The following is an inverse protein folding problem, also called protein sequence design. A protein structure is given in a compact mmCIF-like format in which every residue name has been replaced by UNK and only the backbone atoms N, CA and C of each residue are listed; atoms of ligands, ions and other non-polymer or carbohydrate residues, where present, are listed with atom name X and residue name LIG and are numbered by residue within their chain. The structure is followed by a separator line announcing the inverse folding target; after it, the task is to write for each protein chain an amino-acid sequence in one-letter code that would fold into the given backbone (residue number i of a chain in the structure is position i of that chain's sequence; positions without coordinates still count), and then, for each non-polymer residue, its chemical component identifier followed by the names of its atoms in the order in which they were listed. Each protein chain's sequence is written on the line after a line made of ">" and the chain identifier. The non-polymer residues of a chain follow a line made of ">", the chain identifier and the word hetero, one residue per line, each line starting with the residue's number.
data_IF_301862486268
#
_entry.id   IF_301862486268
#
_cell.length_a   1.000
_cell.length_b   1.000
_cell.length_c   1.000
_cell.angle_alpha   90.00
_cell.angle_beta   90.00
_cell.angle_gamma   90.00
#
_symmetry.space_group_name_H-M   'P 1'
#
loop_
_entity.id
_entity.type
_entity.pdbx_description
1 polymer ?
#
# COMPACT_ATOMS: atom_id res chain seq x y z
N UNK A 1 -18.40 46.43 36.18
CA UNK A 1 -17.59 45.94 34.90
C UNK A 1 -17.17 45.13 35.81
N UNK A 2 -17.42 44.02 36.40
CA UNK A 2 -17.00 42.72 37.05
C UNK A 2 -17.49 41.26 36.26
N UNK A 3 -18.74 41.23 35.52
CA UNK A 3 -19.60 40.55 34.87
C UNK A 3 -19.09 40.14 33.47
N UNK A 4 -18.17 41.36 32.78
CA UNK A 4 -17.86 40.87 31.48
C UNK A 4 -16.40 40.65 31.58
N UNK A 5 -16.11 40.08 33.14
CA UNK A 5 -14.51 39.41 33.18
C UNK A 5 -15.02 37.84 33.62
N UNK A 6 -16.11 37.38 33.79
CA UNK A 6 -16.37 36.48 34.11
C UNK A 6 -16.78 35.65 32.93
N UNK A 7 -17.66 36.15 32.45
CA UNK A 7 -18.00 35.65 30.96
C UNK A 7 -17.23 35.57 30.05
N UNK A 8 -15.61 36.46 30.37
CA UNK A 8 -14.38 36.04 29.27
C UNK A 8 -13.80 35.26 29.90
N UNK A 9 -13.56 34.65 31.27
CA UNK A 9 -12.75 33.85 31.65
C UNK A 9 -13.50 31.93 31.52
N UNK A 10 -14.82 32.20 31.38
CA UNK A 10 -15.57 31.08 31.26
C UNK A 10 -15.18 30.49 29.59
N UNK A 11 -15.51 31.25 29.11
CA UNK A 11 -15.61 30.97 27.66
C UNK A 11 -13.81 30.34 27.15
N UNK A 12 -13.01 31.31 27.53
CA UNK A 12 -11.78 31.07 27.42
C UNK A 12 -11.58 29.35 28.12
N UNK A 13 -12.04 28.85 29.10
CA UNK A 13 -11.86 27.76 29.80
C UNK A 13 -12.24 26.65 29.42
N UNK A 14 -13.53 27.13 28.57
CA UNK A 14 -14.24 26.37 27.19
C UNK A 14 -13.60 25.20 26.19
N UNK A 15 -13.04 26.50 25.94
CA UNK A 15 -11.84 26.22 24.38
C UNK A 15 -10.89 25.34 25.01
N UNK A 16 -10.50 25.09 26.07
CA UNK A 16 -9.68 24.84 26.43
C UNK A 16 -9.81 22.98 26.81
N UNK A 17 -11.46 22.93 26.65
CA UNK A 17 -11.72 21.35 27.06
C UNK A 17 -11.79 20.71 25.58
N UNK A 18 -11.97 21.47 24.49
CA UNK A 18 -11.88 21.09 23.53
C UNK A 18 -10.99 19.27 22.72
N UNK A 19 -11.09 18.70 23.22
CA UNK A 19 -10.58 17.55 23.03
C UNK A 19 -10.34 17.75 21.89
N UNK A 20 -8.67 17.62 21.49
CA UNK A 20 -7.92 17.03 20.00
C UNK A 20 -8.32 15.96 19.92
N UNK A 21 -9.14 15.60 18.86
CA UNK A 21 -9.19 14.30 18.22
C UNK A 21 -7.84 13.70 17.43
N UNK A 22 -7.25 12.52 17.62
CA UNK A 22 -6.19 12.23 17.02
C UNK A 22 -6.54 12.34 15.61
N UNK A 23 -6.25 12.65 14.80
CA UNK A 23 -6.16 12.41 13.53
C UNK A 23 -5.94 10.41 12.80
N UNK A 24 -6.50 9.94 12.04
CA UNK A 24 -6.79 8.79 11.74
C UNK A 24 -5.73 8.89 11.07
N UNK A 25 -4.89 7.34 10.52
CA UNK A 25 -3.59 7.14 9.67
C UNK A 25 -4.53 6.80 8.99
N UNK A 26 -4.27 6.72 7.05
CA UNK A 26 -4.31 5.92 5.92
C UNK A 26 -3.40 5.72 5.04
N UNK A 27 -3.09 4.53 4.60
CA UNK A 27 -2.51 4.29 3.89
C UNK A 27 -2.96 3.66 2.68
N UNK A 28 -2.75 4.01 1.27
CA UNK A 28 -3.13 3.71 0.32
C UNK A 28 -2.48 2.59 -0.58
N UNK A 29 -2.90 1.72 -1.26
CA UNK A 29 -1.89 1.07 -1.51
C UNK A 29 -2.48 0.72 -3.31
N UNK A 30 -2.19 0.86 -4.35
CA UNK A 30 -2.22 0.39 -5.58
C UNK A 30 -1.44 -0.92 -6.33
N UNK A 31 -2.26 -1.87 -6.43
CA UNK A 31 -2.25 -3.21 -7.00
C UNK A 31 -1.85 -3.01 -8.34
N UNK A 32 -1.27 -4.24 -8.97
CA UNK A 32 -1.24 -4.72 -10.50
C UNK A 32 -0.58 -4.20 -11.16
N UNK A 33 0.58 -3.91 -10.18
CA UNK A 33 1.94 -3.48 -11.12
C UNK A 33 2.65 -4.33 -11.80
N UNK A 34 3.47 -3.71 -12.87
CA UNK A 34 4.03 -4.66 -14.17
C UNK A 34 3.99 -4.90 -15.48
N UNK A 35 2.54 -4.89 -15.91
CA UNK A 35 1.83 -5.09 -16.61
C UNK A 35 1.94 -3.13 -17.86
N UNK A 36 1.63 -2.60 -16.90
CA UNK A 36 0.68 -1.08 -17.70
C UNK A 36 1.80 -0.06 -17.22
N UNK A 37 3.45 0.02 -17.85
CA UNK A 37 4.18 0.84 -17.37
C UNK A 37 3.98 2.98 -17.62
N UNK A 38 3.21 2.59 -18.76
CA UNK A 38 2.45 4.33 -19.00
C UNK A 38 1.71 4.52 -17.90
N UNK A 39 0.60 3.72 -17.65
CA UNK A 39 -0.19 4.40 -16.43
C UNK A 39 0.51 4.60 -14.90
N UNK A 40 1.40 3.11 -14.93
CA UNK A 40 1.88 2.94 -13.42
C UNK A 40 3.11 4.02 -13.29
N UNK A 41 3.60 5.02 -14.83
CA UNK A 41 4.55 5.66 -14.37
C UNK A 41 3.49 7.08 -14.19
N UNK A 42 2.37 7.03 -14.55
CA UNK A 42 1.13 8.16 -14.06
C UNK A 42 1.56 8.13 -12.16
N UNK A 43 1.06 6.88 -11.52
CA UNK A 43 0.99 6.33 -10.38
C UNK A 43 1.84 6.93 -9.44
N UNK A 44 3.25 6.73 -10.03
CA UNK A 44 4.89 7.13 -9.66
C UNK A 44 4.65 8.26 -9.71
N UNK A 45 4.14 9.62 -9.95
CA UNK A 45 4.08 10.43 -10.06
C UNK A 45 3.32 11.39 -9.08
N UNK A 46 2.47 10.38 -8.18
CA UNK A 46 1.96 10.32 -7.21
C UNK A 46 2.58 10.81 -6.39
N UNK A 47 2.11 11.55 -4.86
CA UNK A 47 3.29 11.85 -3.94
C UNK A 47 3.22 10.39 -3.34
N UNK A 48 4.76 10.00 -2.80
CA UNK A 48 5.29 9.24 -1.92
C UNK A 48 4.50 7.85 -0.90
N UNK A 49 3.51 8.90 -0.11
CA UNK A 49 2.96 8.34 0.85
C UNK A 49 1.73 7.05 0.47
N UNK A 50 1.69 7.06 -1.16
CA UNK A 50 1.17 5.67 -1.77
C UNK A 50 2.42 4.75 -2.18
N UNK A 51 1.49 3.55 -1.48
CA UNK A 51 3.08 2.32 -1.61
C UNK A 51 1.99 1.82 -2.92
N UNK A 52 2.75 0.83 -3.80
CA UNK A 52 2.50 0.31 -4.75
C UNK A 52 2.61 -1.47 -4.81
N UNK A 53 1.66 -2.22 -5.26
CA UNK A 53 1.79 -3.31 -5.14
C UNK A 53 2.26 -4.22 -6.41
N UNK A 54 3.39 -5.19 -6.55
CA UNK A 54 3.96 -5.90 -8.30
C UNK A 54 3.47 -6.75 -7.73
N UNK A 55 2.92 -7.33 -9.52
CA UNK A 55 2.88 -8.69 -9.52
C UNK A 55 4.06 -9.15 -9.91
N UNK A 56 4.65 -10.51 -9.33
CA UNK A 56 6.35 -10.88 -9.92
C UNK A 56 6.26 -11.30 -11.03
N UNK A 57 5.57 -12.10 -11.67
CA UNK A 57 5.38 -12.46 -13.02
C UNK A 57 5.18 -11.67 -14.14
N UNK A 58 4.72 -10.07 -13.93
CA UNK A 58 4.64 -9.49 -15.17
C UNK A 58 5.72 -9.11 -15.49
N UNK A 59 5.82 -8.84 -16.59
CA UNK A 59 6.27 -8.42 -17.81
C UNK A 59 7.48 -7.42 -17.28
N UNK A 60 7.20 -6.50 -16.73
CA UNK A 60 7.79 -5.35 -16.26
C UNK A 60 8.29 -5.17 -14.56
N UNK A 61 8.02 -5.85 -13.58
CA UNK A 61 7.85 -6.44 -12.19
C UNK A 61 9.26 -5.71 -12.18
N UNK A 62 10.52 -6.15 -12.24
CA UNK A 62 11.32 -5.65 -11.58
C UNK A 62 12.05 -4.21 -12.18
N UNK A 63 11.17 -4.12 -13.13
CA UNK A 63 11.48 -2.68 -13.86
C UNK A 63 10.25 -1.59 -12.89
N UNK A 64 9.77 -1.89 -12.63
CA UNK A 64 8.45 -0.82 -11.99
C UNK A 64 8.69 -0.97 -10.94
N UNK A 65 8.92 -1.84 -9.78
CA UNK A 65 9.57 -2.18 -8.41
C UNK A 65 10.55 -1.32 -8.56
N UNK A 66 11.82 -1.40 -9.55
CA UNK A 66 12.93 -0.10 -8.91
C UNK A 66 12.52 1.23 -9.41
N UNK A 67 11.48 1.30 -10.54
CA UNK A 67 11.13 3.00 -10.45
C UNK A 67 10.51 3.17 -9.18
N UNK A 68 9.68 2.61 -8.53
CA UNK A 68 8.68 3.14 -7.94
C UNK A 68 9.64 3.25 -6.27
N UNK A 69 10.58 2.38 -6.30
CA UNK A 69 11.69 2.26 -5.06
C UNK A 69 12.40 3.38 -5.26
N UNK A 70 12.77 3.90 -6.12
CA UNK A 70 13.82 4.70 -6.82
C UNK A 70 13.24 6.42 -6.21
N UNK A 71 11.74 6.34 -6.65
CA UNK A 71 10.91 7.36 -6.55
C UNK A 71 10.12 7.67 -5.48
N UNK A 72 10.75 7.03 -4.24
CA UNK A 72 10.38 7.07 -2.91
C UNK A 72 8.81 5.76 -2.34
N UNK A 73 8.09 5.49 -3.15
CA UNK A 73 7.59 4.62 -2.90
C UNK A 73 7.54 3.27 -2.15
N UNK A 74 7.15 3.27 -1.08
CA UNK A 74 7.14 1.55 -0.75
C UNK A 74 6.47 0.29 -1.57
N UNK A 75 7.33 -0.26 -1.83
CA UNK A 75 7.14 -1.42 -2.58
C UNK A 75 6.61 -3.06 -2.02
N UNK A 76 5.31 -3.27 -2.21
CA UNK A 76 4.99 -4.45 -2.11
C UNK A 76 4.55 -5.61 -2.98
N UNK A 77 4.54 -7.10 -2.70
CA UNK A 77 4.68 -8.01 -3.42
C UNK A 77 2.97 -8.12 -3.94
N UNK A 78 2.44 -8.02 -4.68
CA UNK A 78 1.01 -8.59 -5.48
C UNK A 78 1.01 -10.12 -5.36
N UNK A 79 1.06 -11.15 -4.25
CA UNK A 79 1.28 -12.04 -4.75
C UNK A 79 -0.18 -12.94 -5.26
N UNK A 80 -0.27 -13.33 -6.28
CA UNK A 80 -1.08 -14.04 -7.13
C UNK A 80 -2.31 -15.21 -6.01
N UNK A 81 -3.56 -15.10 -5.69
CA UNK A 81 -4.27 -16.07 -4.89
C UNK A 81 -5.30 -17.09 -5.45
N UNK A 82 -5.68 -18.29 -5.80
CA UNK A 82 -6.64 -18.35 -6.46
C UNK A 82 -8.30 -17.76 -5.80
N UNK A 83 -8.98 -17.71 -7.39
CA UNK A 83 -10.34 -16.84 -6.71
C UNK A 83 -10.92 -18.09 -6.62
N UNK A 84 -12.45 -17.77 -5.74
CA UNK A 84 -13.43 -18.54 -5.71
C UNK A 84 -14.06 -18.86 -7.13
N UNK A 85 -13.98 -17.64 -8.01
CA UNK A 85 -14.89 -18.13 -8.87
C UNK A 85 -13.89 -18.60 -10.54
N UNK A 86 -14.47 -18.95 -11.57
CA UNK A 86 -13.49 -19.88 -12.64
C UNK A 86 -13.13 -18.31 -13.40
N UNK A 87 -12.11 -18.23 -12.89
CA UNK A 87 -11.07 -17.00 -13.83
C UNK A 87 -9.84 -17.65 -14.56
N UNK A 88 -8.94 -17.14 -15.03
CA UNK A 88 -7.69 -17.72 -15.95
C UNK A 88 -6.96 -17.19 -14.15
N UNK A 89 -6.28 -18.12 -14.42
CA UNK A 89 -4.98 -17.59 -13.18
C UNK A 89 -3.57 -17.08 -13.56
N UNK A 90 -3.16 -15.97 -13.04
CA UNK A 90 -2.03 -15.80 -13.26
C UNK A 90 -0.78 -17.15 -12.59
N UNK A 91 0.23 -16.78 -13.60
CA UNK A 91 1.65 -17.79 -13.38
C UNK A 91 1.93 -18.07 -11.98
N UNK A 92 2.22 -18.74 -11.20
CA UNK A 92 2.19 -19.23 -9.73
C UNK A 92 1.32 -18.61 -8.95
N UNK A 93 -0.02 -18.71 -9.18
CA UNK A 93 -1.20 -18.68 -8.48
C UNK A 93 -0.92 -19.37 -7.25
N UNK A 94 -1.17 -19.03 -5.85
CA UNK A 94 -0.75 -19.64 -4.60
C UNK A 94 -2.40 -20.43 -5.30
N UNK A 95 -2.39 -22.05 -4.19
CA UNK A 95 -3.87 -22.84 -4.12
C UNK A 95 -3.82 -23.79 -3.20
N UNK A 96 -4.90 -23.21 -2.50
CA UNK A 96 -5.77 -24.12 -1.07
C UNK A 96 -4.84 -25.70 -1.33
N UNK A 97 -4.73 -26.28 -1.50
CA UNK A 97 -4.62 -27.75 -2.27
C UNK A 97 -2.63 -28.17 -2.24
N UNK A 98 -2.13 -26.65 -2.35
CA UNK A 98 -0.31 -27.04 -2.55
C UNK A 98 -0.06 -27.39 -1.41
N UNK A 99 1.41 -27.94 -1.30
CA UNK A 99 2.40 -28.20 -0.22
C UNK A 99 2.98 -26.99 0.11
N UNK A 100 3.13 -26.77 1.76
CA UNK A 100 3.98 -25.88 2.41
C UNK A 100 5.25 -25.76 1.79
N UNK A 101 5.90 -26.79 0.98
CA UNK A 101 7.11 -26.02 0.29
C UNK A 101 7.31 -25.55 -1.00
N UNK A 102 5.86 -26.26 -1.50
CA UNK A 102 5.50 -25.23 -3.18
C UNK A 102 5.19 -23.69 -2.49
N UNK A 103 4.21 -23.69 -1.73
CA UNK A 103 4.27 -22.03 -1.45
C UNK A 103 5.52 -21.41 -1.34
N UNK A 104 6.16 -21.84 -0.26
CA UNK A 104 7.47 -21.47 -0.10
C UNK A 104 8.28 -21.02 -1.24
N UNK A 105 8.58 -22.66 -2.37
CA UNK A 105 9.46 -21.48 -3.38
C UNK A 105 8.61 -20.46 -4.14
N UNK A 106 7.50 -20.94 -4.18
CA UNK A 106 6.58 -19.16 -4.59
C UNK A 106 6.90 -17.91 -4.78
N UNK A 107 6.92 -17.81 -3.04
CA UNK A 107 7.07 -16.78 -2.18
C UNK A 107 8.46 -16.39 -2.20
N UNK A 108 9.48 -17.38 -2.40
CA UNK A 108 11.11 -17.29 -2.42
C UNK A 108 11.16 -16.68 -3.53
N UNK A 109 10.34 -17.06 -4.72
CA UNK A 109 10.97 -16.45 -6.50
C UNK A 109 10.01 -15.04 -6.38
N UNK A 110 9.01 -15.14 -6.08
CA UNK A 110 8.07 -13.81 -6.05
C UNK A 110 8.98 -12.54 -5.54
N UNK A 111 10.04 -12.99 -4.22
CA UNK A 111 10.89 -11.89 -3.30
C UNK A 111 11.80 -11.86 -4.18
N UNK A 112 12.62 -12.46 -4.94
CA UNK A 112 14.04 -12.22 -5.85
C UNK A 112 13.44 -11.00 -7.37
N UNK A 113 12.32 -11.56 -7.82
CA UNK A 113 11.44 -10.58 -9.03
C UNK A 113 11.27 -9.36 -8.44
N UNK A 114 10.82 -9.26 -7.45
CA UNK A 114 10.36 -8.32 -6.66
C UNK A 114 10.78 -6.99 -5.95
N UNK A 115 12.35 -6.27 -6.52
CA UNK A 115 13.15 -6.00 -5.69
C UNK A 115 12.23 -4.97 -5.37
N UNK A 116 13.32 -4.61 -3.45
CA UNK A 116 12.60 -3.80 -2.83
C UNK A 116 11.95 -3.55 -1.63
N UNK A 117 10.88 -4.75 -2.40
CA UNK A 117 9.55 -4.97 -1.63
C UNK A 117 10.06 -5.08 -0.38
N UNK A 118 9.18 -4.59 1.01
CA UNK A 118 9.21 -4.47 2.37
C UNK A 118 8.06 -5.46 2.87
N UNK A 119 7.11 -5.75 1.88
CA UNK A 119 5.56 -6.71 2.05
C UNK A 119 5.39 -7.35 0.75
#
# INVERSE_FOLDING_TARGET
>A
MPQFRTVFFAAASGLMLATSAWAGKLSIVIDDFGYRPQQENQVLALPTNVSVAVLPNAPHAREMATKAHNAGHEVLIHLPMAPLSKQPLEKDTLRPDMSSSEIERIIRDAVNKVPYAVG
#
